data_IF_987391183330
#
_entry.id   IF_987391183330
#
_cell.length_a   1.000
_cell.length_b   1.000
_cell.length_c   1.000
_cell.angle_alpha   90.00
_cell.angle_beta   90.00
_cell.angle_gamma   90.00
#
_symmetry.space_group_name_H-M   'P 1'
#
loop_
_entity.id
_entity.type
_entity.pdbx_description
1 polymer ?
#
# COMPACT_ATOMS: atom_id res chain seq x y z
N UNK A 1 22.02 35.80 -13.16
CA UNK A 1 22.06 34.37 -13.58
C UNK A 1 20.18 34.47 -14.85
N UNK A 2 20.19 33.90 -15.78
CA UNK A 2 19.09 34.71 -16.48
C UNK A 2 18.54 32.77 -16.39
N UNK A 3 17.41 32.67 -15.91
CA UNK A 3 16.45 31.55 -16.04
C UNK A 3 16.64 31.22 -17.32
N UNK A 4 16.60 29.86 -17.88
CA UNK A 4 16.58 29.57 -19.47
C UNK A 4 15.29 29.40 -18.76
N UNK A 5 14.38 29.57 -19.53
CA UNK A 5 13.00 28.95 -19.82
C UNK A 5 13.08 27.70 -20.92
N UNK A 6 12.95 26.21 -20.67
CA UNK A 6 14.18 25.45 -21.04
C UNK A 6 12.35 25.09 -21.77
N UNK A 7 11.69 25.83 -22.98
CA UNK A 7 10.85 24.91 -24.00
C UNK A 7 9.92 24.33 -23.35
N UNK A 8 8.85 24.97 -24.61
CA UNK A 8 7.48 24.44 -24.64
C UNK A 8 6.88 23.07 -24.82
N UNK A 9 6.13 22.37 -24.11
CA UNK A 9 6.09 20.92 -24.13
C UNK A 9 6.04 19.82 -25.49
N UNK A 10 6.31 20.36 -26.59
CA UNK A 10 6.35 19.97 -28.01
C UNK A 10 6.65 18.31 -28.10
N UNK A 11 7.80 18.20 -27.22
CA UNK A 11 8.64 16.72 -27.49
C UNK A 11 9.31 15.91 -26.39
N UNK A 12 7.83 16.37 -25.21
CA UNK A 12 8.41 15.51 -23.96
C UNK A 12 7.68 14.02 -24.48
N UNK A 13 7.98 12.83 -24.36
CA UNK A 13 7.35 11.79 -24.44
C UNK A 13 6.02 11.78 -23.26
N UNK A 14 5.26 11.30 -23.76
CA UNK A 14 3.40 11.28 -23.08
C UNK A 14 3.73 10.21 -21.99
N UNK A 15 2.88 10.71 -20.53
CA UNK A 15 2.43 9.63 -19.73
C UNK A 15 1.80 8.46 -21.17
N UNK A 16 2.45 7.28 -20.31
CA UNK A 16 1.10 6.02 -20.88
C UNK A 16 0.29 5.85 -19.87
N UNK A 17 -1.09 5.33 -20.44
CA UNK A 17 -2.00 4.78 -20.32
C UNK A 17 -1.82 3.67 -20.09
N UNK A 18 -2.12 2.72 -19.20
CA UNK A 18 -2.08 1.26 -18.51
C UNK A 18 -3.54 0.93 -18.41
N UNK A 19 -4.47 0.61 -19.21
CA UNK A 19 -5.69 -0.13 -18.87
C UNK A 19 -6.27 -1.46 -18.33
N UNK A 20 -7.22 -1.85 -17.32
CA UNK A 20 -7.09 -2.71 -16.68
C UNK A 20 -6.81 -4.25 -17.24
N UNK A 21 -6.82 -4.52 -18.22
CA UNK A 21 -6.91 -5.34 -19.31
C UNK A 21 -5.48 -5.93 -19.09
N UNK A 22 -4.00 -4.74 -19.37
CA UNK A 22 -2.78 -4.57 -19.26
C UNK A 22 -3.01 -4.62 -17.57
N UNK A 23 -3.34 -4.13 -16.54
CA UNK A 23 -2.85 -4.65 -15.50
C UNK A 23 -3.25 -5.98 -15.27
N UNK A 24 -4.29 -6.51 -15.60
CA UNK A 24 -4.61 -7.82 -15.22
C UNK A 24 -3.54 -8.90 -15.99
N UNK A 25 -2.93 -8.69 -17.04
CA UNK A 25 -1.57 -9.44 -17.82
C UNK A 25 -0.22 -9.07 -17.17
N UNK A 26 -0.50 -8.17 -16.20
CA UNK A 26 1.22 -7.52 -15.86
C UNK A 26 1.36 -7.76 -14.68
N UNK A 27 0.29 -7.70 -13.91
CA UNK A 27 0.43 -7.90 -12.63
C UNK A 27 0.53 -9.76 -11.63
N UNK A 28 2.03 -10.01 -11.50
CA UNK A 28 2.12 -11.13 -10.90
C UNK A 28 2.00 -11.12 -9.38
N UNK A 29 1.40 -12.13 -8.63
CA UNK A 29 1.05 -12.05 -7.17
C UNK A 29 2.23 -12.36 -6.30
N UNK A 30 3.15 -12.84 -6.50
CA UNK A 30 4.70 -13.07 -6.10
C UNK A 30 5.54 -11.68 -6.17
N UNK A 31 5.36 -10.93 -7.10
CA UNK A 31 6.11 -10.05 -7.40
C UNK A 31 5.25 -8.44 -6.21
N UNK A 32 3.91 -8.82 -6.44
CA UNK A 32 2.68 -7.83 -5.92
C UNK A 32 3.38 -7.80 -4.35
N UNK A 33 3.13 -9.34 -3.83
CA UNK A 33 3.39 -9.91 -2.30
C UNK A 33 5.04 -9.08 -2.17
N UNK A 34 5.79 -9.46 -2.85
CA UNK A 34 6.97 -8.60 -2.70
C UNK A 34 7.16 -7.21 -2.52
N UNK A 35 6.55 -6.41 -3.57
CA UNK A 35 6.06 -4.67 -3.68
C UNK A 35 5.14 -4.56 -2.65
N UNK A 36 4.45 -5.53 -1.96
CA UNK A 36 3.54 -4.95 -0.28
C UNK A 36 4.65 -5.12 0.75
N UNK A 37 5.67 -6.08 0.95
CA UNK A 37 6.81 -6.16 1.87
C UNK A 37 7.27 -4.93 1.96
N UNK A 38 7.80 -4.63 0.60
CA UNK A 38 8.31 -3.36 0.49
C UNK A 38 7.96 -1.98 1.10
N UNK A 39 6.06 -1.90 0.80
CA UNK A 39 5.63 -1.10 0.97
C UNK A 39 5.18 -1.12 2.62
N UNK A 40 4.77 -2.39 3.23
CA UNK A 40 4.93 -2.55 5.04
C UNK A 40 6.08 -1.81 5.56
N UNK A 41 7.23 -2.21 5.12
CA UNK A 41 8.78 -1.87 5.65
C UNK A 41 9.14 -0.83 5.77
N UNK A 42 8.66 -0.04 4.34
CA UNK A 42 8.93 1.46 4.23
C UNK A 42 8.16 2.25 5.15
N UNK A 43 6.59 2.05 5.90
CA UNK A 43 6.32 2.84 6.53
C UNK A 43 6.54 2.89 8.09
N UNK A 44 6.95 1.51 8.22
CA UNK A 44 7.83 0.95 9.56
C UNK A 44 9.55 1.58 10.02
N UNK A 45 9.92 1.40 8.84
CA UNK A 45 11.57 2.09 8.74
C UNK A 45 11.35 3.66 8.60
N UNK A 46 10.59 4.54 9.68
CA UNK A 46 10.27 5.97 9.79
C UNK A 46 11.33 5.66 10.97
N UNK A 47 12.33 6.22 11.34
CA UNK A 47 13.15 6.52 13.01
C UNK A 47 12.89 8.09 12.21
N UNK A 48 12.69 8.42 14.11
CA UNK A 48 12.26 10.21 13.99
C UNK A 48 13.10 10.87 13.83
N UNK A 49 14.64 10.62 14.07
CA UNK A 49 16.03 10.55 13.66
C UNK A 49 16.36 10.37 12.20
N UNK A 50 16.47 10.62 11.12
CA UNK A 50 16.85 10.82 10.17
C UNK A 50 18.34 9.99 9.96
N UNK A 51 19.19 10.07 11.00
CA UNK A 51 20.18 9.55 11.72
C UNK A 51 20.52 8.03 11.57
N UNK A 52 18.88 7.81 12.44
CA UNK A 52 18.95 6.26 13.00
C UNK A 52 18.39 5.45 12.01
N UNK A 53 17.49 5.84 10.83
CA UNK A 53 17.07 4.91 9.70
C UNK A 53 18.14 4.02 8.94
N UNK A 54 17.91 2.65 8.90
CA UNK A 54 18.09 1.83 8.12
C UNK A 54 18.35 2.36 6.69
N UNK A 55 19.70 2.19 6.25
CA UNK A 55 20.08 2.59 4.80
C UNK A 55 19.56 1.36 3.91
N UNK A 56 19.21 0.16 4.33
CA UNK A 56 19.46 -1.14 3.48
C UNK A 56 18.05 -1.44 3.81
N UNK A 57 17.21 -0.79 4.13
CA UNK A 57 15.63 -1.19 4.02
C UNK A 57 14.85 -0.18 3.32
N UNK A 58 13.80 -0.02 2.74
CA UNK A 58 12.98 1.10 2.03
C UNK A 58 12.49 1.83 2.99
N UNK A 59 12.34 3.64 2.92
CA UNK A 59 11.74 4.63 3.56
C UNK A 59 10.77 4.97 2.91
N UNK A 60 10.01 5.58 3.18
CA UNK A 60 8.47 6.46 2.90
C UNK A 60 8.18 7.65 3.19
N UNK A 61 7.42 8.35 2.60
CA UNK A 61 6.75 9.67 2.49
C UNK A 61 5.15 9.73 2.30
N UNK A 62 3.71 9.47 3.24
CA UNK A 62 2.91 9.26 2.96
C UNK A 62 2.31 10.60 3.70
N UNK A 63 1.18 11.29 3.33
CA UNK A 63 0.40 11.97 4.18
C UNK A 63 -1.07 10.96 4.24
N UNK A 64 -1.72 11.33 5.67
CA UNK A 64 -2.78 10.45 5.72
C UNK A 64 -3.74 11.28 4.15
N UNK A 65 -4.45 9.76 3.77
CA UNK A 65 -5.88 10.35 2.59
C UNK A 65 -6.25 11.36 2.70
N UNK A 66 -6.62 12.22 1.85
CA UNK A 66 -7.71 13.73 1.97
C UNK A 66 -8.72 13.25 1.19
N UNK A 67 -9.59 13.80 1.48
CA UNK A 67 -10.67 13.99 0.63
C UNK A 67 -11.12 15.17 0.37
N UNK A 68 -12.36 15.12 -0.64
CA UNK A 68 -13.11 15.99 -1.12
C UNK A 68 -14.66 15.24 -1.34
N UNK A 69 -15.44 15.78 -0.74
CA UNK A 69 -17.12 15.88 -0.75
C UNK A 69 -17.61 16.20 -2.12
N UNK A 70 -18.34 15.47 -3.36
CA UNK A 70 -18.86 16.02 -4.30
C UNK A 70 -20.34 15.78 -3.72
N UNK A 71 -21.17 16.35 -4.12
CA UNK A 71 -22.80 16.10 -4.13
C UNK A 71 -23.32 14.50 -4.25
N UNK A 72 -22.72 13.78 -5.45
CA UNK A 72 -22.88 12.25 -5.45
C UNK A 72 -22.14 11.16 -4.93
N UNK A 73 -20.78 12.01 -4.27
CA UNK A 73 -20.09 11.05 -3.86
C UNK A 73 -18.87 11.62 -3.50
N UNK A 74 -17.51 10.94 -3.10
CA UNK A 74 -16.55 11.63 -2.62
C UNK A 74 -15.39 11.22 -3.37
N UNK A 75 -14.25 12.01 -3.45
CA UNK A 75 -12.57 12.04 -3.81
C UNK A 75 -12.03 11.64 -3.21
N UNK A 76 -10.70 10.22 -2.60
CA UNK A 76 -9.46 10.48 -2.31
C UNK A 76 -8.65 10.47 -3.20
N UNK A 77 -7.80 11.18 -2.45
CA UNK A 77 -6.48 11.55 -3.13
C UNK A 77 -5.33 10.97 -2.15
N UNK A 78 -4.44 10.14 -2.80
CA UNK A 78 -3.76 9.06 -2.03
C UNK A 78 -1.81 9.07 -2.54
N UNK A 79 -1.24 10.39 -1.85
CA UNK A 79 0.11 10.16 -2.21
C UNK A 79 0.76 9.83 -1.64
N UNK A 80 2.01 9.04 -1.94
CA UNK A 80 2.65 8.35 -1.52
C UNK A 80 4.37 7.84 -2.31
N UNK A 81 5.17 8.56 -1.20
CA UNK A 81 6.95 7.99 -1.99
C UNK A 81 7.21 6.82 -0.80
N UNK A 82 7.52 5.80 -1.66
CA UNK A 82 8.85 5.06 -1.34
C UNK A 82 10.20 4.69 -1.92
N UNK A 83 11.34 5.24 -1.57
CA UNK A 83 12.61 4.97 -1.56
C UNK A 83 13.06 3.57 -1.47
N UNK A 84 14.14 3.47 -1.98
CA UNK A 84 15.12 2.64 -1.91
C UNK A 84 14.64 0.76 -2.01
N UNK A 85 13.14 0.49 -2.82
CA UNK A 85 12.65 -0.49 -2.53
C UNK A 85 13.29 -1.78 -3.89
N UNK A 86 12.55 -2.35 -3.49
CA UNK A 86 12.73 -3.79 -4.57
C UNK A 86 11.64 -4.34 -4.51
N UNK A 87 10.88 -4.22 -6.11
CA UNK A 87 10.23 -4.68 -6.53
C UNK A 87 9.70 -5.87 -6.83
N UNK A 88 11.06 -6.36 -7.66
CA UNK A 88 11.12 -7.49 -8.54
C UNK A 88 12.29 -8.28 -7.86
N UNK A 89 12.29 -9.45 -7.89
CA UNK A 89 13.14 -10.39 -7.64
C UNK A 89 14.42 -10.53 -9.07
N UNK A 90 14.19 -10.14 -9.92
CA UNK A 90 14.87 -10.03 -11.00
C UNK A 90 16.15 -9.05 -11.34
N UNK A 91 15.23 -7.97 -10.59
CA UNK A 91 16.12 -6.66 -10.56
C UNK A 91 17.28 -5.98 -9.19
N UNK A 92 18.28 -6.73 -9.45
CA UNK A 92 18.99 -6.11 -8.00
C UNK A 92 19.29 -4.48 -7.37
N UNK A 93 18.80 -3.87 -8.68
CA UNK A 93 18.92 -2.10 -8.47
C UNK A 93 17.66 -2.00 -7.66
N UNK A 94 17.90 -0.94 -6.59
CA UNK A 94 16.97 -0.52 -5.58
C UNK A 94 16.12 0.29 -6.42
N UNK A 95 14.62 0.55 -6.48
CA UNK A 95 14.21 2.34 -7.47
C UNK A 95 13.81 2.77 -6.46
N UNK A 96 12.95 3.90 -6.72
CA UNK A 96 12.47 4.61 -5.95
C UNK A 96 11.35 4.65 -6.31
N UNK A 97 10.12 5.25 -5.96
CA UNK A 97 8.75 5.52 -6.64
C UNK A 97 8.09 6.84 -5.92
N UNK A 98 7.63 7.62 -6.83
CA UNK A 98 6.64 9.00 -6.20
C UNK A 98 5.24 8.39 -7.19
N UNK A 99 4.29 7.90 -6.27
CA UNK A 99 3.00 7.79 -7.10
C UNK A 99 1.67 8.89 -6.21
N UNK A 100 0.66 8.92 -7.04
CA UNK A 100 -0.88 9.32 -6.42
C UNK A 100 -2.39 8.08 -6.80
N UNK A 101 -2.61 8.04 -5.76
CA UNK A 101 -3.95 7.19 -6.43
C UNK A 101 -5.18 8.01 -5.88
N UNK A 102 -5.50 8.63 -7.24
CA UNK A 102 -6.89 9.06 -7.34
C UNK A 102 -8.14 8.01 -6.98
N UNK A 103 -9.03 8.07 -6.10
CA UNK A 103 -10.57 7.17 -6.47
C UNK A 103 -11.65 7.89 -6.09
N UNK A 104 -12.58 7.57 -6.43
CA UNK A 104 -13.71 7.79 -6.54
C UNK A 104 -14.89 7.29 -5.86
N UNK A 105 -15.67 7.18 -5.46
CA UNK A 105 -16.78 6.88 -4.23
C UNK A 105 -17.98 7.17 -4.35
N UNK A 106 -18.86 6.64 -5.64
CA UNK A 106 -20.30 7.40 -6.01
C UNK A 106 -20.69 6.15 -5.74
N UNK A 107 -21.38 6.22 -4.58
CA UNK A 107 -23.03 4.36 -4.28
C UNK A 107 -23.66 4.38 -5.22
N UNK A 108 -24.56 5.49 -5.96
CA UNK A 108 -25.04 5.81 -6.78
C UNK A 108 -25.18 5.36 -8.23
N UNK A 109 -24.17 5.34 -8.86
CA UNK A 109 -23.34 5.19 -9.99
C UNK A 109 -24.00 4.02 -10.57
N UNK A 110 -24.57 2.48 -9.78
CA UNK A 110 -24.53 1.33 -10.17
C UNK A 110 -26.53 1.67 -10.92
N UNK A 111 -27.08 2.76 -10.08
CA UNK A 111 -28.30 3.19 -11.15
C UNK A 111 -28.28 3.74 -12.80
N UNK A 112 -26.86 4.36 -13.13
CA UNK A 112 -26.80 4.74 -14.22
C UNK A 112 -25.60 3.57 -15.16
N UNK A 113 -25.46 2.61 -14.64
CA UNK A 113 -24.57 1.68 -15.53
C UNK A 113 -23.21 1.76 -15.26
N UNK A 114 -22.77 2.58 -14.13
CA UNK A 114 -21.18 3.07 -14.10
C UNK A 114 -20.69 2.26 -12.63
N UNK A 115 -19.60 1.80 -12.72
CA UNK A 115 -18.77 1.76 -11.33
C UNK A 115 -19.07 2.30 -10.30
N UNK A 116 -19.72 2.07 -9.46
CA UNK A 116 -19.29 3.01 -7.50
C UNK A 116 -18.18 3.18 -7.44
N UNK A 117 -17.06 2.49 -7.30
CA UNK A 117 -15.28 3.12 -7.57
C UNK A 117 -14.48 3.34 -8.79
N UNK A 118 -14.31 3.95 -9.09
CA UNK A 118 -13.43 4.21 -9.91
C UNK A 118 -11.59 5.42 -9.48
N UNK A 119 -10.77 4.47 -10.09
CA UNK A 119 -9.54 5.53 -9.75
C UNK A 119 -8.40 4.84 -10.87
N UNK A 120 -7.53 5.58 -10.74
CA UNK A 120 -6.23 5.54 -11.33
C UNK A 120 -5.20 6.10 -10.25
N UNK A 121 -3.37 5.16 -10.94
CA UNK A 121 -2.75 5.41 -10.04
C UNK A 121 -1.73 6.58 -10.78
N UNK A 122 -1.58 7.56 -10.82
CA UNK A 122 -0.26 8.10 -11.78
C UNK A 122 1.29 8.03 -10.95
N UNK A 123 1.66 7.53 -11.87
CA UNK A 123 3.31 7.06 -11.30
C UNK A 123 4.54 8.16 -11.99
N UNK A 124 4.91 8.96 -11.07
CA UNK A 124 5.77 9.67 -11.32
C UNK A 124 7.28 9.41 -11.46
N UNK A 125 8.14 9.95 -12.32
CA UNK A 125 9.64 9.63 -12.10
C UNK A 125 10.00 10.38 -10.97
N UNK A 126 11.02 10.14 -9.81
CA UNK A 126 10.61 10.40 -8.52
C UNK A 126 12.08 11.09 -8.42
N UNK A 127 12.79 11.60 -9.27
CA UNK A 127 13.93 12.36 -9.47
C UNK A 127 13.74 13.26 -10.25
N UNK A 128 12.55 13.53 -11.55
CA UNK A 128 12.22 14.94 -11.64
C UNK A 128 10.67 14.94 -11.93
N UNK A 129 10.24 14.87 -10.80
CA UNK A 129 8.55 14.94 -10.59
C UNK A 129 8.03 14.71 -11.97
N UNK A 130 8.21 14.10 -13.07
CA UNK A 130 7.55 13.87 -14.72
C UNK A 130 6.57 13.05 -14.06
N UNK A 131 5.56 12.86 -14.88
CA UNK A 131 4.37 12.02 -14.79
C UNK A 131 4.55 11.01 -15.98
N UNK A 132 4.85 9.67 -16.20
CA UNK A 132 5.23 9.05 -16.44
C UNK A 132 4.11 7.73 -16.90
N UNK A 133 3.69 7.05 -16.26
CA UNK A 133 2.23 6.45 -16.55
C UNK A 133 0.95 6.63 -15.64
N UNK A 134 0.04 6.76 -16.12
CA UNK A 134 -1.60 6.56 -15.40
C UNK A 134 -2.02 5.08 -15.35
N UNK A 135 -2.09 4.42 -14.37
CA UNK A 135 -2.70 2.81 -13.83
C UNK A 135 -3.62 2.86 -13.76
N UNK A 136 -4.76 2.06 -14.37
CA UNK A 136 -6.04 1.77 -13.91
C UNK A 136 -5.84 1.13 -12.86
N UNK A 137 -7.01 1.49 -11.86
CA UNK A 137 -6.75 0.86 -10.04
C UNK A 137 -7.73 0.45 -10.03
N UNK A 138 -8.55 0.24 -10.23
CA UNK A 138 -9.90 -0.69 -9.40
C UNK A 138 -9.35 -2.16 -9.71
N UNK A 139 -9.07 -2.91 -10.47
CA UNK A 139 -8.13 -4.10 -10.44
C UNK A 139 -7.03 -4.44 -9.56
N UNK A 140 -5.92 -3.67 -9.66
CA UNK A 140 -5.15 -3.21 -8.83
C UNK A 140 -5.24 -2.93 -7.16
N UNK A 141 -6.60 -2.37 -6.99
CA UNK A 141 -6.87 -1.97 -5.84
C UNK A 141 -7.44 -3.16 -5.24
N UNK A 142 -7.88 -4.26 -5.31
CA UNK A 142 -8.57 -5.48 -5.08
C UNK A 142 -7.25 -6.48 -4.90
N UNK A 143 -6.41 -6.59 -6.16
CA UNK A 143 -5.23 -7.57 -5.90
C UNK A 143 -4.35 -6.87 -4.89
N UNK A 144 -3.92 -5.44 -4.33
CA UNK A 144 -3.31 -5.01 -3.62
C UNK A 144 -3.61 -5.30 -1.63
N UNK A 145 -5.04 -4.71 -1.89
CA UNK A 145 -5.48 -5.30 -0.70
C UNK A 145 -5.61 -6.99 -0.55
N UNK A 146 -5.99 -7.54 -1.68
CA UNK A 146 -5.73 -9.26 -1.23
C UNK A 146 -4.18 -9.62 -0.82
N UNK A 147 -3.90 -8.76 -1.38
CA UNK A 147 -1.67 -8.92 -1.11
C UNK A 147 -1.98 -8.60 0.00
N UNK A 148 -2.02 -7.10 0.73
CA UNK A 148 -1.90 -7.16 2.30
C UNK A 148 -2.41 -7.61 3.03
N UNK A 149 -3.48 -8.45 2.65
CA UNK A 149 -3.89 -9.50 3.67
C UNK A 149 -3.01 -11.00 3.72
N UNK A 150 -2.49 -11.14 2.59
CA UNK A 150 -1.54 -12.45 2.51
C UNK A 150 -0.57 -12.07 3.55
N UNK A 151 0.32 -10.94 3.06
CA UNK A 151 1.51 -10.62 3.81
C UNK A 151 1.13 -10.50 5.68
N UNK A 152 -0.14 -9.98 6.15
CA UNK A 152 -0.09 -10.04 7.08
C UNK A 152 -0.71 -11.27 7.55
N UNK A 153 -0.88 -12.23 7.42
CA UNK A 153 -1.31 -13.56 7.67
C UNK A 153 -0.48 -14.39 7.63
N UNK A 154 0.89 -14.17 6.67
CA UNK A 154 2.24 -15.03 6.31
C UNK A 154 3.13 -14.54 7.92
N UNK A 155 3.10 -13.10 8.47
CA UNK A 155 4.18 -12.68 9.10
C UNK A 155 3.72 -12.77 10.62
N UNK A 156 2.18 -12.40 10.44
CA UNK A 156 1.78 -12.93 12.27
C UNK A 156 1.30 -13.93 12.29
N UNK A 157 0.70 -14.66 11.10
CA UNK A 157 -0.53 -16.15 11.88
C UNK A 157 0.32 -17.40 11.37
N UNK A 158 0.90 -17.25 10.25
CA UNK A 158 1.68 -18.36 9.77
C UNK A 158 2.70 -19.00 10.20
N UNK A 159 3.78 -17.53 10.06
CA UNK A 159 5.00 -17.73 10.69
C UNK A 159 5.80 -16.85 11.54
N UNK A 160 5.11 -17.10 13.06
CA UNK A 160 5.67 -15.97 13.75
C UNK A 160 7.25 -16.11 14.19
N UNK A 161 7.61 -14.89 14.82
CA UNK A 161 9.14 -15.18 14.77
C UNK A 161 9.48 -16.51 16.04
N UNK A 162 10.51 -17.02 16.36
CA UNK A 162 10.97 -17.81 16.60
C UNK A 162 10.99 -17.73 18.08
N UNK A 163 10.47 -15.96 18.51
CA UNK A 163 10.17 -15.72 20.42
C UNK A 163 8.77 -16.21 20.72
N UNK A 164 8.23 -16.28 19.51
CA UNK A 164 6.76 -17.23 20.11
C UNK A 164 6.44 -18.26 20.29
N UNK A 165 7.43 -18.69 20.09
CA UNK A 165 7.45 -20.97 20.23
C UNK A 165 6.94 -21.03 21.18
N UNK A 166 7.20 -20.20 22.54
CA UNK A 166 6.44 -20.97 23.67
C UNK A 166 5.55 -20.08 23.91
N UNK A 167 4.76 -19.19 23.38
CA UNK A 167 3.57 -18.02 23.79
C UNK A 167 2.52 -18.78 23.79
N UNK A 168 1.71 -18.48 24.18
CA UNK A 168 0.01 -17.98 23.85
C UNK A 168 0.05 -18.19 22.58
N UNK A 169 -0.75 -19.65 21.95
CA UNK A 169 -0.69 -19.59 20.67
C UNK A 169 -2.20 -18.83 19.73
N UNK A 170 -1.71 -17.96 18.84
CA UNK A 170 -2.70 -17.71 18.41
C UNK A 170 -4.01 -19.02 17.86
N UNK A 171 -5.39 -18.68 18.63
CA UNK A 171 -6.56 -19.45 17.95
C UNK A 171 -7.01 -19.02 16.74
N UNK A 172 -7.23 -17.94 16.62
CA UNK A 172 -7.56 -17.14 15.29
C UNK A 172 -7.33 -15.72 14.96
N UNK A 173 -6.53 -16.02 13.69
CA UNK A 173 -5.62 -14.91 13.16
C UNK A 173 -7.20 -13.97 12.45
N UNK A 174 -7.64 -13.02 12.28
CA UNK A 174 -8.51 -12.13 11.92
C UNK A 174 -7.88 -10.99 10.97
N UNK A 175 -8.19 -11.27 9.48
CA UNK A 175 -7.76 -9.85 8.76
C UNK A 175 -8.96 -9.22 8.78
N UNK A 176 -8.92 -7.88 8.81
CA UNK A 176 -10.25 -6.91 8.84
C UNK A 176 -9.71 -5.70 8.15
N UNK A 177 -10.42 -5.72 6.86
CA UNK A 177 -10.19 -4.98 5.95
C UNK A 177 -11.69 -3.83 5.54
N UNK A 178 -12.56 -4.32 6.23
CA UNK A 178 -14.17 -3.21 5.46
C UNK A 178 -13.91 -2.31 6.14
N UNK A 179 -14.41 -0.84 5.36
CA UNK A 179 -14.37 0.10 5.41
C UNK A 179 -15.92 0.85 6.16
N UNK A 180 -16.09 0.29 7.67
CA UNK A 180 -17.07 0.40 8.11
C UNK A 180 -17.92 2.07 8.28
N UNK A 181 -19.01 2.48 7.96
CA UNK A 181 -19.65 3.71 8.03
C UNK A 181 -18.82 4.63 8.97
N UNK A 182 -18.96 4.19 10.45
CA UNK A 182 -18.30 5.01 11.84
C UNK A 182 -16.95 4.87 11.74
N UNK A 183 -16.17 3.88 11.90
CA UNK A 183 -15.00 3.78 12.21
C UNK A 183 -13.79 2.76 11.08
N UNK A 184 -13.98 2.14 10.18
CA UNK A 184 -13.42 1.49 8.89
C UNK A 184 -13.47 0.19 9.73
N UNK A 185 -14.47 0.00 10.91
CA UNK A 185 -14.23 -1.48 11.30
C UNK A 185 -15.55 -2.19 11.14
N UNK A 186 -14.81 -3.18 11.25
CA UNK A 186 -16.14 -4.52 11.08
C UNK A 186 -16.41 -5.23 11.81
N UNK A 187 -15.58 -5.61 13.17
CA UNK A 187 -15.36 -6.45 13.99
C UNK A 187 -16.39 -5.52 15.01
N UNK A 188 -17.04 -6.67 16.07
CA UNK A 188 -17.73 -5.94 17.35
C UNK A 188 -16.55 -5.83 18.23
N UNK A 189 -17.03 -4.28 19.28
CA UNK A 189 -16.10 -3.87 19.75
C UNK A 189 -15.29 -4.75 21.14
N UNK A 190 -16.18 -5.68 21.99
CA UNK A 190 -15.77 -6.43 22.39
C UNK A 190 -14.55 -7.59 22.17
N UNK A 191 -14.53 -7.92 20.68
CA UNK A 191 -13.41 -8.36 19.95
C UNK A 191 -12.06 -7.59 19.88
N UNK A 192 -12.14 -6.31 19.62
CA UNK A 192 -11.35 -5.72 20.17
C UNK A 192 -10.74 -5.20 20.87
N UNK A 193 -11.13 -5.02 22.29
CA UNK A 193 -10.73 -5.29 23.35
C UNK A 193 -10.49 -6.43 24.18
N UNK A 194 -10.91 -7.65 23.28
CA UNK A 194 -10.08 -9.13 23.76
C UNK A 194 -8.54 -9.18 22.78
N UNK A 195 -8.73 -8.48 22.19
CA UNK A 195 -7.75 -9.39 20.87
C UNK A 195 -6.34 -8.18 21.36
N UNK A 196 -5.22 -8.70 20.19
CA UNK A 196 -4.12 -7.99 19.57
C UNK A 196 -4.31 -7.45 18.28
N UNK A 197 -4.25 -5.88 18.23
CA UNK A 197 -4.67 -5.57 17.18
C UNK A 197 -3.09 -4.96 16.09
N UNK A 198 -2.73 -5.59 15.32
CA UNK A 198 -1.25 -5.17 13.92
C UNK A 198 -2.63 -4.06 13.28
N UNK A 199 -1.91 -3.39 12.72
CA UNK A 199 -1.96 -1.97 11.64
C UNK A 199 -0.95 -2.71 10.18
N UNK A 200 -1.57 -1.65 9.41
CA UNK A 200 -0.79 -1.00 8.11
C UNK A 200 0.16 0.04 8.45
N UNK A 201 -0.20 1.08 9.20
CA UNK A 201 0.76 2.54 9.67
C UNK A 201 -0.23 2.98 10.76
N UNK A 202 0.88 3.52 11.29
CA UNK A 202 0.33 4.32 12.85
C UNK A 202 0.15 5.28 12.40
N UNK A 203 0.25 6.48 11.45
CA UNK A 203 -0.53 7.95 11.09
C UNK A 203 -1.86 7.58 10.64
N UNK A 204 -2.05 6.65 9.74
CA UNK A 204 -3.47 6.25 9.45
C UNK A 204 -4.04 5.65 10.26
N UNK A 205 -3.70 4.96 11.11
CA UNK A 205 -4.66 4.36 12.21
C UNK A 205 -5.07 5.34 13.15
N UNK A 206 -4.18 6.21 13.54
CA UNK A 206 -4.50 7.31 14.62
C UNK A 206 -5.41 8.39 13.93
N UNK A 207 -5.90 8.32 12.52
CA UNK A 207 -7.08 8.90 12.20
C UNK A 207 -8.10 8.34 11.85
N UNK A 208 -7.88 7.40 10.98
CA UNK A 208 -9.01 6.46 10.50
C UNK A 208 -9.71 5.63 11.94
N UNK A 209 -8.90 5.19 12.48
CA UNK A 209 -9.78 4.90 13.75
C UNK A 209 -9.80 5.28 15.19
N UNK A 210 -9.16 6.48 15.04
CA UNK A 210 -9.51 8.03 16.19
C UNK A 210 -10.65 7.17 17.90
N UNK A 211 -11.45 7.38 17.43
CA UNK A 211 -12.43 6.69 17.94
C UNK A 211 -12.62 5.39 18.65
N UNK A 212 -12.17 4.70 17.56
CA UNK A 212 -11.98 2.82 18.37
C UNK A 212 -11.57 2.39 19.51
N UNK A 213 -12.40 2.11 20.16
CA UNK A 213 -11.50 1.71 21.86
C UNK A 213 -10.68 0.33 20.92
N UNK A 214 -9.20 0.50 20.60
CA UNK A 214 -8.58 -1.27 20.53
C UNK A 214 -7.08 -1.28 20.84
N UNK A 215 -6.58 -2.40 21.07
CA UNK A 215 -5.42 -2.62 22.06
C UNK A 215 -4.55 -2.88 20.23
N UNK A 216 -4.08 -1.40 19.49
CA UNK A 216 -3.19 -1.43 18.66
C UNK A 216 -1.98 -1.54 19.49
N UNK A 217 -1.06 -2.82 19.01
CA UNK A 217 0.33 -3.08 19.35
C UNK A 217 1.63 -2.76 18.13
N UNK A 218 1.43 -3.10 17.54
CA UNK A 218 2.76 -2.41 16.61
C UNK A 218 2.05 -2.57 14.66
N UNK A 219 2.80 -2.33 13.99
CA UNK A 219 3.03 -2.04 12.54
C UNK A 219 3.02 -3.62 12.13
N UNK A 220 2.32 -4.21 10.55
CA UNK A 220 3.36 -5.24 10.13
C UNK A 220 4.52 -5.29 9.38
N UNK A 221 4.93 -3.97 9.04
CA UNK A 221 6.41 -3.68 8.67
C UNK A 221 7.14 -4.04 9.95
N UNK A 222 7.00 -3.39 11.12
CA UNK A 222 8.12 -3.50 12.04
C UNK A 222 8.06 -5.13 12.35
N UNK A 223 7.27 -6.01 12.38
CA UNK A 223 7.25 -7.78 12.00
C UNK A 223 8.06 -8.23 11.21
N UNK A 224 8.04 -7.05 10.00
CA UNK A 224 8.66 -8.38 8.69
C UNK A 224 10.46 -7.79 8.82
N UNK A 225 10.35 -6.39 9.92
CA UNK A 225 11.68 -6.23 10.09
C UNK A 225 12.38 -6.96 11.00
N UNK A 226 11.77 -7.82 11.77
CA UNK A 226 11.96 -9.06 12.41
C UNK A 226 12.28 -8.19 14.10
N UNK A 227 11.63 -7.03 14.36
CA UNK A 227 11.36 -6.42 16.06
C UNK A 227 10.96 -7.62 16.51
N UNK A 228 11.47 -8.78 17.32
CA UNK A 228 10.98 -9.43 17.69
C UNK A 228 10.58 -9.27 19.51
N UNK A 229 10.22 -7.88 19.73
CA UNK A 229 9.40 -7.29 20.62
C UNK A 229 7.88 -6.41 20.42
N UNK A 230 8.17 -6.79 18.89
CA UNK A 230 6.63 -6.16 18.84
C UNK A 230 5.49 -7.24 18.21
N UNK A 231 6.29 -8.61 17.73
CA UNK A 231 5.68 -9.46 18.14
C UNK A 231 4.92 -10.16 18.96
N UNK A 232 3.39 -9.81 20.05
CA UNK A 232 2.97 -10.11 21.07
C UNK A 232 2.46 -11.21 21.33
N UNK A 233 2.32 -11.94 22.56
CA UNK A 233 1.50 -13.22 22.76
C UNK A 233 0.09 -12.74 22.55
N UNK A 234 -0.58 -13.70 22.12
CA UNK A 234 -1.91 -13.44 22.27
C UNK A 234 -2.65 -13.14 23.32
N UNK A 235 -3.60 -12.18 23.31
CA UNK A 235 -4.47 -12.38 24.68
C UNK A 235 -5.36 -13.73 24.90
N UNK A 236 -5.50 -13.56 26.70
CA UNK A 236 -6.78 -14.62 26.86
C UNK A 236 -7.60 -14.98 25.98
N UNK A 237 -7.59 -16.05 25.32
CA UNK A 237 -9.18 -15.66 23.89
C UNK A 237 -8.36 -16.27 22.76
N UNK A 238 -7.06 -15.86 22.49
CA UNK A 238 -6.39 -16.26 21.43
C UNK A 238 -6.37 -15.89 19.73
N UNK A 239 -7.25 -14.75 19.99
CA UNK A 239 -7.30 -13.60 18.97
C UNK A 239 -6.77 -12.42 18.66
N UNK A 240 -6.15 -12.71 17.83
CA UNK A 240 -4.81 -11.87 16.58
C UNK A 240 -6.04 -10.98 15.94
N UNK A 241 -5.75 -9.66 15.35
CA UNK A 241 -6.67 -8.77 14.31
C UNK A 241 -5.63 -8.22 13.73
N UNK A 242 -5.47 -8.61 12.17
CA UNK A 242 -4.92 -7.28 11.50
C UNK A 242 -5.70 -6.27 10.86
N UNK A 243 -5.83 -5.00 10.98
CA UNK A 243 -6.79 -3.97 10.98
C UNK A 243 -6.30 -3.70 9.40
N UNK A 244 -6.16 -3.60 8.23
CA UNK A 244 -5.86 -3.06 7.15
C UNK A 244 -7.24 -1.81 6.54
N UNK A 245 -6.62 -0.57 6.74
CA UNK A 245 -7.06 0.70 6.45
C UNK A 245 -6.53 1.31 5.13
N UNK A 246 -5.14 0.66 4.60
CA UNK A 246 -4.79 0.56 3.14
C UNK A 246 -3.92 1.76 2.91
N UNK A 247 -2.83 1.75 2.37
CA UNK A 247 -1.47 2.98 2.99
C UNK A 247 -1.32 3.50 0.86
N UNK A 248 -0.86 4.70 0.73
CA UNK A 248 -0.38 5.03 -0.39
C UNK A 248 0.71 4.52 -1.22
N UNK A 249 1.62 4.13 -0.10
CA UNK A 249 2.69 3.49 -0.53
C UNK A 249 2.55 1.87 -1.00
N UNK A 250 1.02 0.99 -0.81
CA UNK A 250 0.87 -0.47 -1.37
C UNK A 250 1.08 0.35 -2.77
N UNK A 251 -0.42 1.62 -2.88
CA UNK A 251 -0.56 1.79 -4.90
C UNK A 251 0.68 2.45 -5.31
N UNK A 252 1.27 2.77 -4.58
CA UNK A 252 3.14 2.99 -5.66
C UNK A 252 3.87 1.98 -5.82
N UNK A 253 3.99 1.65 -4.77
CA UNK A 253 4.42 -0.11 -5.16
C UNK A 253 4.38 -0.95 -6.14
N UNK A 254 2.53 -1.14 -5.78
CA UNK A 254 2.15 -1.82 -7.00
C UNK A 254 1.97 -1.45 -8.44
N UNK A 255 1.68 0.39 -8.57
CA UNK A 255 1.59 1.13 -9.55
C UNK A 255 2.69 1.30 -10.46
N UNK A 256 4.16 1.25 -9.48
CA UNK A 256 5.32 1.11 -10.33
C UNK A 256 5.30 -0.06 -10.64
N UNK A 257 5.63 -1.02 -10.35
CA UNK A 257 5.79 -2.44 -10.73
C UNK A 257 4.67 -3.09 -12.00
N UNK A 258 3.53 -2.73 -12.10
CA UNK A 258 3.09 -3.00 -13.74
C UNK A 258 3.55 -1.73 -14.84
N UNK A 259 4.15 -0.62 -14.08
CA UNK A 259 4.58 0.12 -14.90
C UNK A 259 6.00 -0.15 -15.69
N UNK A 260 6.57 -0.77 -14.60
CA UNK A 260 7.66 -1.18 -15.02
C UNK A 260 8.03 -2.68 -16.47
N UNK A 261 6.98 -3.73 -15.98
CA UNK A 261 6.68 -4.40 -16.21
C UNK A 261 5.82 -4.18 -17.63
N UNK A 262 5.14 -3.05 -18.07
CA UNK A 262 4.52 -2.48 -19.15
C UNK A 262 5.80 -1.95 -19.94
N UNK A 263 6.74 -1.32 -19.39
CA UNK A 263 7.81 -0.57 -20.16
C UNK A 263 9.01 -1.61 -21.08
N UNK A 264 9.19 -2.51 -20.19
CA UNK A 264 9.98 -4.01 -20.42
C UNK A 264 9.31 -4.72 -21.42
N UNK A 265 7.70 -4.92 -21.38
CA UNK A 265 7.04 -5.45 -22.94
C UNK A 265 6.98 -5.03 -23.87
N UNK A 266 7.04 -3.28 -23.59
CA UNK A 266 6.92 -2.39 -25.09
C UNK A 266 8.31 -2.44 -25.61
N UNK A 267 9.41 -2.78 -24.89
CA UNK A 267 11.40 -2.63 -25.39
C UNK A 267 11.62 -3.81 -25.61
N UNK A 268 11.09 -5.21 -25.21
CA UNK A 268 11.13 -6.26 -25.71
C UNK A 268 10.36 -6.76 -27.56
N UNK A 269 9.08 -5.76 -27.76
CA UNK A 269 8.29 -5.90 -28.25
C UNK A 269 9.03 -4.92 -30.12
N UNK A 270 9.91 -3.36 -29.57
CA UNK A 270 10.58 -3.02 -30.07
C UNK A 270 11.78 -3.43 -30.72
N UNK A 271 12.67 -4.11 -30.38
CA UNK A 271 13.63 -5.07 -30.23
C UNK A 271 13.35 -6.09 -31.24
N UNK A 272 12.67 -6.86 -31.39
CA UNK A 272 11.90 -8.05 -32.06
C UNK A 272 11.28 -7.60 -33.43
N UNK A 273 11.60 -6.39 -34.01
CA UNK A 273 10.45 -5.74 -35.05
C UNK A 273 12.25 -5.03 -35.80
#
# INVERSE_FOLDING_TARGET
MSKQNVGTNTNRPRPVFIDEDQVKQLLDWDEARLALEQAFVSVSNQAREPSARSTEHPVSSQPARTFVQAEGGVLLCMPGFVGHHQLTSDSPERGSTLACKLITSFRNNASVGLPSINGEVFVFNSTTGKLEAIVEANYLTGVRTATASLVATDHLYLRPTATLRNAAPIKLGIVAVGAGEYHHAELAQDIYDSCRVYIDHWEGARKELATLRSNVVGEVGEIILGDAGKLLPAKPGGITVFQSLGMATEDATVGRLVYERFAQAQQRYTMEK
#
